data_IF_892763558104
#
_entry.id   IF_892763558104
#
_cell.length_a   1.000
_cell.length_b   1.000
_cell.length_c   1.000
_cell.angle_alpha   90.00
_cell.angle_beta   90.00
_cell.angle_gamma   90.00
#
_symmetry.space_group_name_H-M   'P 1'
#
loop_
_entity.id
_entity.type
_entity.pdbx_description
1 polymer ?
#
# COMPACT_ATOMS: atom_id res chain seq x y z
N UNK A 1 -12.93 1.91 9.70
CA UNK A 1 -11.65 1.78 9.37
C UNK A 1 -11.36 0.10 8.03
N UNK A 2 -11.03 0.81 7.32
CA UNK A 2 -10.84 -0.10 6.39
C UNK A 2 -10.03 -1.68 6.12
N UNK A 3 -9.34 -1.75 7.03
CA UNK A 3 -8.32 -3.41 6.96
C UNK A 3 -8.06 -3.51 8.23
N UNK A 4 -8.06 -4.82 8.51
CA UNK A 4 -7.85 -5.54 10.05
C UNK A 4 -6.93 -6.71 9.85
N UNK A 5 -6.51 -7.42 11.22
CA UNK A 5 -5.55 -8.82 10.58
C UNK A 5 -6.97 -9.31 10.56
N UNK A 6 -6.71 -10.76 9.80
CA UNK A 6 -7.62 -11.81 9.49
C UNK A 6 -8.62 -11.50 8.56
N UNK A 7 -8.71 -9.89 8.11
CA UNK A 7 -9.34 -9.76 6.98
C UNK A 7 -8.90 -10.44 5.52
N UNK A 8 -10.13 -10.85 4.49
CA UNK A 8 -9.72 -11.04 3.03
C UNK A 8 -9.55 -10.07 2.92
N UNK A 9 -8.58 -9.74 2.14
CA UNK A 9 -8.34 -9.34 0.62
C UNK A 9 -8.39 -9.24 -0.73
N UNK A 10 -8.55 -8.88 -1.79
CA UNK A 10 -8.34 -9.08 -3.15
C UNK A 10 -8.05 -8.03 -4.17
N UNK A 11 -6.76 -8.40 -4.52
CA UNK A 11 -6.26 -7.95 -5.35
C UNK A 11 -6.55 -8.09 -7.04
N UNK A 12 -6.66 -7.82 -8.25
CA UNK A 12 -6.61 -7.88 -9.09
C UNK A 12 -5.15 -8.36 -9.87
N UNK A 13 -5.14 -9.39 -10.60
CA UNK A 13 -3.70 -9.88 -10.65
C UNK A 13 -2.84 -9.11 -11.77
N UNK A 14 -3.51 -8.50 -12.68
CA UNK A 14 -3.05 -7.45 -13.39
C UNK A 14 -2.26 -6.05 -12.76
N UNK A 15 -2.80 -5.83 -11.22
CA UNK A 15 -2.70 -5.08 -10.78
C UNK A 15 -0.98 -4.94 -9.71
N UNK A 16 -0.91 -6.48 -9.27
CA UNK A 16 0.03 -6.74 -8.02
C UNK A 16 1.04 -6.21 -8.25
N UNK A 17 1.50 -6.27 -9.98
CA UNK A 17 3.07 -5.71 -10.17
C UNK A 17 3.07 -4.31 -10.86
N UNK A 18 1.53 -3.62 -10.80
CA UNK A 18 1.65 -2.75 -11.92
C UNK A 18 2.43 -1.41 -10.97
N UNK A 19 3.11 -0.46 -11.86
CA UNK A 19 3.20 0.86 -11.30
C UNK A 19 4.29 0.87 -10.31
N UNK A 20 5.96 0.29 -10.67
CA UNK A 20 6.75 0.18 -9.78
C UNK A 20 7.03 1.43 -9.43
N UNK A 21 7.00 2.23 -8.09
CA UNK A 21 8.01 3.17 -7.33
C UNK A 21 8.55 3.35 -6.95
N UNK A 22 9.95 4.14 -6.24
CA UNK A 22 11.21 4.28 -5.82
C UNK A 22 10.93 4.92 -4.28
N UNK A 23 10.77 3.85 -3.71
CA UNK A 23 10.60 4.81 -2.24
C UNK A 23 11.93 5.11 -1.81
N UNK A 24 12.54 5.88 -1.19
CA UNK A 24 13.71 6.24 -0.54
C UNK A 24 13.31 6.92 1.00
N UNK A 25 14.35 6.38 1.94
CA UNK A 25 14.23 6.94 3.39
C UNK A 25 15.65 6.41 3.66
N UNK A 26 15.49 7.13 5.10
CA UNK A 26 16.84 7.23 5.83
C UNK A 26 16.79 6.48 7.27
N UNK A 27 18.01 5.25 7.11
CA UNK A 27 17.66 4.43 8.72
C UNK A 27 19.16 4.32 9.23
N UNK A 28 19.74 4.07 10.50
CA UNK A 28 20.83 4.37 11.01
C UNK A 28 21.78 5.10 10.15
N UNK A 29 21.78 6.52 9.98
CA UNK A 29 22.52 7.75 9.33
C UNK A 29 22.69 6.75 7.70
N UNK A 30 21.96 5.96 6.98
CA UNK A 30 22.42 5.76 5.93
C UNK A 30 21.16 5.93 5.48
N UNK A 31 21.24 6.32 4.00
CA UNK A 31 20.12 6.46 2.54
C UNK A 31 19.76 5.00 1.95
N UNK A 32 18.63 4.72 1.83
CA UNK A 32 18.39 3.99 1.87
C UNK A 32 17.10 3.89 0.49
N UNK A 33 16.89 2.55 0.00
CA UNK A 33 15.99 3.13 -1.21
C UNK A 33 14.97 1.70 -1.65
N UNK A 34 13.99 1.84 -1.98
CA UNK A 34 13.91 0.43 -2.66
C UNK A 34 12.70 0.41 -3.24
N UNK A 35 12.65 -0.55 -4.56
CA UNK A 35 11.03 -0.36 -5.48
C UNK A 35 9.49 -1.22 -5.24
N UNK A 36 8.83 -0.43 -4.62
CA UNK A 36 7.69 -0.83 -4.59
C UNK A 36 6.56 -1.00 -5.49
N UNK A 37 5.93 -2.25 -5.70
CA UNK A 37 4.68 -1.69 -6.89
C UNK A 37 3.66 -1.21 -5.82
N UNK A 38 2.80 -0.76 -6.22
CA UNK A 38 1.23 -0.29 -5.81
C UNK A 38 -0.09 -0.82 -6.43
N UNK A 39 -0.86 -1.50 -5.85
CA UNK A 39 -2.33 -2.15 -6.21
C UNK A 39 -3.31 -1.55 -5.16
N UNK A 40 -4.47 -1.17 -5.57
CA UNK A 40 -5.74 -1.38 -5.16
C UNK A 40 -6.21 -2.71 -4.45
N UNK A 41 -6.64 -2.85 -3.63
CA UNK A 41 -7.10 -4.16 -3.20
C UNK A 41 -8.80 -3.84 -2.73
N UNK A 42 -9.39 -5.14 -2.70
CA UNK A 42 -10.68 -4.75 -2.31
C UNK A 42 -10.81 -6.08 -1.05
N UNK A 43 -11.62 -5.49 -0.17
CA UNK A 43 -11.23 -6.09 1.25
C UNK A 43 -12.66 -6.52 1.24
N UNK A 44 -12.77 -7.96 1.16
CA UNK A 44 -13.98 -8.88 1.04
C UNK A 44 -14.98 -9.33 2.52
N UNK A 45 -14.49 -8.68 3.71
CA UNK A 45 -14.73 -9.07 5.08
C UNK A 45 -15.25 -7.60 4.90
N UNK A 46 -15.31 -6.12 4.52
CA UNK A 46 -15.68 -4.94 5.17
C UNK A 46 -16.13 -4.68 3.93
N UNK A 47 -17.53 -5.11 3.45
CA UNK A 47 -18.80 -4.40 2.59
C UNK A 47 -17.55 -4.15 1.15
N UNK A 48 -16.57 -4.97 0.40
CA UNK A 48 -15.92 -4.40 -0.83
C UNK A 48 -15.38 -2.97 -0.25
N UNK A 49 -15.26 -2.37 0.56
CA UNK A 49 -14.66 -1.55 0.57
C UNK A 49 -12.81 -1.56 0.19
N UNK A 50 -12.52 -0.22 -0.29
CA UNK A 50 -11.42 -0.41 -1.27
C UNK A 50 -9.88 0.10 -0.70
N UNK A 51 -8.90 0.24 -1.00
CA UNK A 51 -8.02 0.74 -0.19
C UNK A 51 -6.81 0.40 -1.29
N UNK A 52 -5.41 0.79 -0.52
CA UNK A 52 -4.18 0.59 -1.08
C UNK A 52 -3.22 -0.23 -0.55
N UNK A 53 -2.15 -1.26 -1.06
CA UNK A 53 -1.17 -1.53 -0.90
C UNK A 53 0.26 -1.57 -1.32
N UNK A 54 1.15 -1.31 -0.78
CA UNK A 54 2.14 -1.11 -1.09
C UNK A 54 3.52 -2.80 -1.13
N UNK A 55 3.81 -3.19 -2.09
CA UNK A 55 4.36 -3.93 -2.27
C UNK A 55 5.58 -3.89 -2.84
N UNK A 56 6.84 -4.30 -1.61
CA UNK A 56 7.91 -4.33 -2.04
C UNK A 56 8.49 -5.71 -2.88
N UNK A 57 9.42 -5.26 -4.47
CA UNK A 57 9.29 -5.94 -5.65
C UNK A 57 10.41 -7.29 -5.47
N UNK A 58 10.95 -6.94 -4.16
CA UNK A 58 11.67 -8.39 -3.88
C UNK A 58 10.33 -9.33 -2.93
N UNK A 59 9.55 -9.02 -2.40
CA UNK A 59 8.51 -9.30 -2.02
C UNK A 59 7.17 -9.90 -2.63
N UNK A 60 7.10 -9.62 -3.95
CA UNK A 60 6.01 -9.94 -4.88
C UNK A 60 5.77 -11.46 -4.78
N UNK A 61 6.65 -12.11 -4.99
CA UNK A 61 6.87 -13.56 -5.19
C UNK A 61 6.19 -14.23 -3.48
N UNK A 62 6.73 -13.36 -2.68
CA UNK A 62 6.31 -14.06 -1.47
C UNK A 62 4.14 -13.54 -1.26
N UNK A 63 4.09 -12.69 -1.45
CA UNK A 63 2.90 -11.73 -1.19
C UNK A 63 1.93 -13.26 -2.56
N UNK A 64 2.19 -13.41 -3.75
CA UNK A 64 1.73 -14.32 -4.54
C UNK A 64 1.22 -15.92 -3.84
N UNK A 65 2.21 -16.04 -3.50
CA UNK A 65 2.62 -17.26 -2.42
C UNK A 65 1.53 -17.58 -1.31
N UNK A 66 0.91 -16.50 -0.90
CA UNK A 66 0.15 -16.27 0.21
C UNK A 66 -1.42 -16.16 -0.04
N UNK A 67 -1.58 -16.14 -1.95
CA UNK A 67 -3.23 -16.12 -2.79
C UNK A 67 -3.66 -17.50 -2.26
N UNK A 68 -4.86 -17.80 -2.23
CA UNK A 68 -5.66 -18.92 -2.00
C UNK A 68 -6.57 -19.24 -3.60
N UNK A 69 -5.97 -19.78 -3.99
CA UNK A 69 -7.03 -20.80 -5.61
C UNK A 69 -6.88 -19.51 -6.61
N UNK A 70 -8.47 -19.26 -7.64
CA UNK A 70 -7.79 -18.68 -8.94
C UNK A 70 -7.97 -17.36 -8.79
N UNK A 71 -8.43 -16.99 -7.54
CA UNK A 71 -8.43 -15.60 -7.07
C UNK A 71 -7.13 -14.64 -6.18
N UNK A 72 -6.60 -13.96 -6.65
CA UNK A 72 -5.75 -13.02 -5.74
C UNK A 72 -6.10 -12.70 -4.52
N UNK A 73 -6.81 -13.57 -3.82
CA UNK A 73 -6.87 -12.89 -2.26
C UNK A 73 -6.25 -13.69 -0.96
N UNK A 74 -6.04 -12.88 -0.48
CA UNK A 74 -5.05 -13.13 0.32
C UNK A 74 -5.84 -12.26 2.21
N UNK A 75 -5.13 -13.33 2.79
CA UNK A 75 -5.54 -13.51 4.11
C UNK A 75 -4.84 -12.06 5.13
N UNK A 76 -4.99 -11.00 5.29
CA UNK A 76 -3.84 -10.25 6.45
C UNK A 76 -3.48 -11.16 7.59
N UNK A 77 -2.29 -10.86 7.87
CA UNK A 77 -1.43 -11.47 8.40
C UNK A 77 -0.29 -10.56 9.28
N UNK A 78 0.12 -10.72 10.40
CA UNK A 78 1.50 -10.87 10.99
C UNK A 78 2.53 -10.39 9.92
N UNK A 79 2.59 -10.71 8.78
CA UNK A 79 4.06 -10.42 7.64
C UNK A 79 3.67 -8.71 7.31
N UNK A 80 2.01 -8.35 7.05
CA UNK A 80 1.82 -7.31 6.47
C UNK A 80 2.26 -5.68 7.95
N UNK A 81 2.57 -4.69 7.07
CA UNK A 81 2.23 -3.44 8.28
C UNK A 81 1.31 -2.71 7.73
N UNK A 82 0.66 -1.66 8.13
CA UNK A 82 -0.03 -0.87 8.02
C UNK A 82 0.29 0.79 8.30
N UNK A 83 0.12 1.72 7.75
CA UNK A 83 -0.18 2.94 7.84
C UNK A 83 -1.42 3.97 7.83
N UNK A 84 -1.80 4.75 8.76
CA UNK A 84 -2.87 5.24 8.52
C UNK A 84 -3.16 6.32 9.27
N UNK A 85 -3.75 7.78 8.72
CA UNK A 85 -4.00 8.80 8.99
C UNK A 85 -3.70 9.30 10.58
N UNK A 86 -5.12 8.67 10.98
CA UNK A 86 -5.49 8.69 13.04
C UNK A 86 -5.24 7.52 13.34
N UNK A 87 -5.45 7.35 14.78
CA UNK A 87 -5.81 6.56 15.47
C UNK A 87 -7.31 5.83 15.25
N UNK A 88 -8.25 6.57 14.52
CA UNK A 88 -9.08 5.90 14.16
C UNK A 88 -9.05 4.61 13.42
N UNK A 89 -7.63 4.87 12.38
CA UNK A 89 -7.60 3.97 11.26
C UNK A 89 -8.38 4.51 9.98
N UNK A 90 -8.53 5.46 9.70
CA UNK A 90 -8.83 6.35 8.68
C UNK A 90 -7.71 6.47 7.80
N UNK A 91 -8.19 6.46 6.15
CA UNK A 91 -6.87 6.13 5.50
C UNK A 91 -5.67 4.55 5.57
N UNK A 92 -6.42 3.64 5.88
CA UNK A 92 -5.76 2.79 6.34
C UNK A 92 -5.03 2.44 5.14
N UNK A 93 -3.84 1.92 4.42
CA UNK A 93 -3.24 1.41 4.07
C UNK A 93 -2.47 0.19 4.18
N UNK A 94 -2.18 -0.89 3.36
CA UNK A 94 -1.11 -1.69 3.86
C UNK A 94 0.45 -2.14 3.09
N UNK A 95 1.17 -2.55 3.74
CA UNK A 95 2.74 -2.62 3.14
C UNK A 95 2.86 -3.51 3.42
N UNK A 96 3.06 -4.53 2.24
CA UNK A 96 4.02 -5.75 2.11
C UNK A 96 5.51 -5.61 1.80
N UNK A 97 6.23 -5.73 2.65
CA UNK A 97 7.74 -5.70 2.60
C UNK A 97 8.57 -6.33 3.99
N UNK A 98 9.93 -6.15 3.56
CA UNK A 98 10.71 -6.54 5.05
C UNK A 98 10.59 -5.58 5.45
N UNK A 99 10.21 -5.84 7.07
CA UNK A 99 9.95 -5.02 8.48
C UNK A 99 11.19 -4.45 8.83
N UNK A 100 12.05 -5.03 8.81
CA UNK A 100 13.71 -4.65 8.91
C UNK A 100 14.15 -3.19 8.65
N UNK A 101 13.27 -3.18 7.48
CA UNK A 101 13.78 -1.64 6.38
C UNK A 101 13.16 -0.53 7.31
N UNK A 102 11.75 -0.61 7.68
CA UNK A 102 11.31 0.56 9.14
C UNK A 102 11.25 1.85 7.95
N UNK A 103 10.74 1.83 6.70
CA UNK A 103 10.08 3.54 6.76
C UNK A 103 9.32 4.06 7.21
N UNK A 104 9.12 5.47 7.36
CA UNK A 104 8.51 6.16 7.58
C UNK A 104 7.12 5.97 6.76
N UNK A 105 5.78 5.88 7.58
CA UNK A 105 4.55 5.89 6.36
C UNK A 105 4.47 7.31 5.13
N UNK A 106 5.45 7.96 5.42
CA UNK A 106 4.49 9.55 4.82
C UNK A 106 5.76 9.34 3.54
N UNK A 107 6.57 8.26 3.28
CA UNK A 107 7.10 7.68 2.38
C UNK A 107 6.61 7.04 0.97
N UNK A 108 5.73 6.58 1.06
CA UNK A 108 5.09 5.05 0.50
C UNK A 108 3.91 6.66 -0.26
N UNK A 109 2.96 7.59 0.50
CA UNK A 109 2.35 8.75 -0.22
C UNK A 109 3.18 9.38 -0.34
N UNK A 110 4.31 9.64 -0.28
CA UNK A 110 5.02 10.94 -1.16
C UNK A 110 5.61 10.05 -2.77
N UNK A 111 6.13 9.22 -2.20
CA UNK A 111 6.05 8.06 -3.98
C UNK A 111 4.88 8.10 -4.39
N UNK A 112 4.04 7.91 -4.21
CA UNK A 112 2.53 8.33 -4.86
C UNK A 112 2.05 9.79 -5.51
N UNK A 113 2.22 10.87 -4.42
CA UNK A 113 1.94 12.00 -5.16
C UNK A 113 2.94 12.32 -6.51
N UNK A 114 4.10 12.15 -6.05
CA UNK A 114 5.21 12.46 -7.26
C UNK A 114 4.79 11.55 -8.50
N UNK A 115 3.83 10.14 -8.27
CA UNK A 115 3.55 9.86 -9.47
C UNK A 115 2.78 10.89 -10.12
N UNK A 116 1.75 10.84 -9.55
CA UNK A 116 0.16 11.64 -10.10
C UNK A 116 0.91 13.00 -10.66
N UNK A 117 1.95 13.32 -9.83
CA UNK A 117 2.02 15.21 -10.06
C UNK A 117 2.91 15.28 -11.23
N UNK A 118 3.92 14.09 -11.79
CA UNK A 118 4.46 14.05 -12.83
C UNK A 118 3.89 13.74 -13.79
N UNK A 119 2.21 13.78 -14.39
CA UNK A 119 1.72 13.32 -15.31
C UNK A 119 1.53 11.80 -15.87
N UNK A 120 1.98 10.97 -14.84
CA UNK A 120 1.72 9.54 -15.18
C UNK A 120 0.74 8.75 -15.48
N UNK A 121 -0.57 9.73 -14.51
CA UNK A 121 -1.95 9.14 -14.27
C UNK A 121 -2.58 8.51 -15.31
N UNK A 122 -1.90 8.97 -17.16
CA UNK A 122 -1.97 8.21 -18.39
C UNK A 122 -2.07 6.65 -18.28
N UNK A 123 -0.96 6.01 -17.34
CA UNK A 123 -0.08 5.24 -17.42
C UNK A 123 -0.96 4.14 -16.16
N UNK A 124 -0.79 4.53 -14.96
CA UNK A 124 -1.73 3.90 -13.88
C UNK A 124 -3.22 3.32 -14.18
N UNK A 125 -3.23 2.29 -14.44
CA UNK A 125 -4.69 2.17 -14.72
C UNK A 125 -5.13 1.73 -13.10
N UNK A 126 -5.32 2.89 -12.41
CA UNK A 126 -5.95 2.65 -11.06
C UNK A 126 -7.17 2.60 -11.32
N UNK A 127 -7.91 1.09 -11.12
CA UNK A 127 -9.32 0.69 -10.86
C UNK A 127 -9.41 2.00 -9.56
N UNK A 128 -10.92 2.38 -10.20
CA UNK A 128 -11.26 3.60 -9.41
C UNK A 128 -10.93 4.25 -8.25
N UNK A 129 -9.94 4.45 -8.05
CA UNK A 129 -9.32 5.30 -6.65
C UNK A 129 -10.16 5.63 -6.09
N UNK A 130 -10.38 5.02 -4.50
CA UNK A 130 -11.46 5.10 -3.35
C UNK A 130 -11.31 6.51 -3.16
N UNK A 131 -12.54 7.52 -3.44
CA UNK A 131 -12.95 8.66 -3.83
C UNK A 131 -12.44 9.20 -4.94
N UNK A 132 -11.68 8.96 -6.32
CA UNK A 132 -11.40 9.97 -7.34
C UNK A 132 -9.74 10.69 -7.38
N UNK A 133 -9.48 11.04 -8.27
CA UNK A 133 -8.01 11.10 -8.32
C UNK A 133 -7.89 12.97 -7.09
N UNK A 134 -8.86 13.44 -7.07
CA UNK A 134 -9.00 14.55 -6.14
C UNK A 134 -8.34 14.44 -4.90
N UNK A 135 -8.82 12.77 -4.33
CA UNK A 135 -8.92 12.71 -2.89
C UNK A 135 -7.77 12.04 -2.58
N UNK A 136 -6.70 11.32 -3.27
CA UNK A 136 -5.46 11.31 -2.45
C UNK A 136 -4.42 12.02 -1.97
N UNK A 137 -5.10 13.48 -2.36
CA UNK A 137 -4.41 14.51 -1.75
C UNK A 137 -4.85 14.90 -0.06
N UNK A 138 -6.54 14.31 -0.20
CA UNK A 138 -7.14 14.78 1.28
C UNK A 138 -6.87 12.92 1.93
N UNK A 139 -7.10 11.74 1.24
CA UNK A 139 -6.84 10.47 2.03
C UNK A 139 -5.65 10.42 2.45
N UNK A 140 -4.23 11.12 2.42
CA UNK A 140 -3.56 10.79 2.99
C UNK A 140 -2.75 12.05 3.41
N UNK A 141 -3.50 13.13 3.53
CA UNK A 141 -3.10 14.51 4.08
C UNK A 141 -3.21 14.45 5.61
N UNK A 142 -2.18 14.90 6.48
CA UNK A 142 -2.06 14.56 7.95
C UNK A 142 -1.15 13.16 8.10
N UNK A 143 -0.73 12.64 7.21
CA UNK A 143 0.02 11.66 7.26
C UNK A 143 1.91 11.92 7.34
N UNK A 144 2.37 12.51 8.86
CA UNK A 144 3.20 13.03 9.46
C UNK A 144 4.07 12.30 9.93
N UNK A 145 5.50 11.92 10.01
CA UNK A 145 6.12 11.73 11.38
C UNK A 145 5.80 9.90 11.70
N UNK A 146 5.07 9.51 11.73
CA UNK A 146 4.76 8.14 12.09
C UNK A 146 5.85 6.56 11.09
N UNK A 147 6.32 5.87 12.18
CA UNK A 147 6.49 4.43 11.15
C UNK A 147 5.63 3.93 10.91
N UNK A 148 5.59 2.40 10.19
CA UNK A 148 4.58 1.81 9.80
C UNK A 148 4.18 1.03 11.17
N UNK A 149 2.86 0.85 11.10
CA UNK A 149 2.59 0.31 12.37
C UNK A 149 2.14 -1.72 12.14
N UNK A 150 2.52 -2.40 13.28
CA UNK A 150 2.63 -3.83 13.11
C UNK A 150 1.02 -3.91 13.60
N UNK A 151 0.25 -5.13 12.52
CA UNK A 151 -1.31 -5.47 13.48
C UNK A 151 -1.06 -6.47 14.44
#
# INVERSE_FOLDING_TARGET
>A
MTVEKGNKIFIAEGDVAANPATVNWQQNLSQKSDTYYMAVFTNKDKNDEQSYIFIQQGKLDALKAKSSGDSFTITVDDSFQYGQKNKQGEGRFLVFHDKSRNPFQWRFVSTLYSKLGNGALAVINLAPIPGGVKDIAKYFSGLIGDPLHNF
#
